data_IF_516831366067
#
_entry.id   IF_516831366067
#
_cell.length_a   1.000
_cell.length_b   1.000
_cell.length_c   1.000
_cell.angle_alpha   90.00
_cell.angle_beta   90.00
_cell.angle_gamma   90.00
#
_symmetry.space_group_name_H-M   'P 1'
#
loop_
_entity.id
_entity.type
_entity.pdbx_description
1 polymer ?
#
# COMPACT_ATOMS: atom_id res chain seq x y z
N UNK A 1 -0.11 12.76 -3.08
CA UNK A 1 0.14 12.11 -2.32
C UNK A 1 -0.20 10.25 -2.76
N UNK A 2 0.02 9.71 -2.63
CA UNK A 2 0.01 7.78 -2.67
C UNK A 2 -1.29 7.04 -2.57
N UNK A 3 -1.77 6.16 -3.68
CA UNK A 3 -2.81 5.60 -2.77
C UNK A 3 -2.00 4.06 -1.82
N UNK A 4 -2.36 3.84 -0.88
CA UNK A 4 -2.16 2.97 -0.14
C UNK A 4 -1.78 1.90 -0.43
N UNK A 5 -2.62 0.98 -1.19
CA UNK A 5 -2.88 -0.28 -2.02
C UNK A 5 -1.48 -0.01 -3.01
N UNK A 6 -1.10 1.04 -4.04
CA UNK A 6 -0.46 1.06 -4.88
C UNK A 6 1.31 1.20 -3.93
N UNK A 7 1.31 1.76 -2.71
CA UNK A 7 2.08 2.09 -2.40
C UNK A 7 2.67 0.46 -1.88
N UNK A 8 1.86 -0.40 -1.41
CA UNK A 8 2.17 -2.47 -1.06
C UNK A 8 2.18 -2.44 -2.32
N UNK A 9 1.81 -2.37 -3.22
CA UNK A 9 2.49 -2.92 -4.90
C UNK A 9 3.70 -2.63 -5.17
N UNK A 10 4.29 -0.69 -5.09
CA UNK A 10 5.32 -0.72 -4.76
C UNK A 10 6.61 -1.36 -4.05
N UNK A 11 6.29 -1.72 -2.81
CA UNK A 11 7.14 -1.94 -2.10
C UNK A 11 6.74 -3.52 -2.08
N UNK A 12 6.02 -4.04 -2.42
CA UNK A 12 6.34 -5.76 -3.06
C UNK A 12 7.35 -5.98 -4.45
N UNK A 13 6.87 -5.12 -5.62
CA UNK A 13 7.71 -5.11 -6.46
C UNK A 13 9.16 -4.96 -6.38
N UNK A 14 9.44 -3.58 -5.48
CA UNK A 14 11.02 -3.45 -4.97
C UNK A 14 11.74 -4.47 -4.56
N UNK A 15 11.27 -5.08 -3.66
CA UNK A 15 11.33 -6.92 -2.50
C UNK A 15 11.53 -7.68 -3.78
N UNK A 16 10.77 -7.82 -4.56
CA UNK A 16 11.30 -9.06 -6.24
C UNK A 16 12.47 -8.53 -6.81
N UNK A 17 13.71 -9.26 -6.81
CA UNK A 17 14.77 -8.51 -7.90
C UNK A 17 14.25 -8.76 -9.77
N UNK A 18 14.17 -8.18 -10.33
CA UNK A 18 14.52 -7.96 -11.67
C UNK A 18 13.16 -7.36 -11.80
N UNK A 19 11.93 -7.03 -11.31
CA UNK A 19 11.13 -6.10 -11.62
C UNK A 19 11.40 -4.78 -11.88
N UNK A 20 11.00 -4.15 -12.55
CA UNK A 20 11.12 -2.76 -12.91
C UNK A 20 11.04 -1.96 -11.68
N UNK A 21 10.45 -1.75 -10.84
CA UNK A 21 10.16 -1.10 -9.96
C UNK A 21 11.68 -1.94 -9.07
N UNK A 22 12.00 -2.78 -8.63
CA UNK A 22 13.66 -3.10 -8.03
C UNK A 22 14.66 -2.61 -9.05
N UNK A 23 14.67 -2.91 -10.28
CA UNK A 23 15.45 -2.13 -11.15
C UNK A 23 15.75 -1.01 -10.82
N UNK A 24 14.68 0.53 -10.95
CA UNK A 24 14.79 1.55 -10.67
C UNK A 24 15.30 2.23 -9.49
N UNK A 25 14.76 1.27 -8.70
CA UNK A 25 15.31 1.66 -7.11
C UNK A 25 16.79 1.14 -6.94
N UNK A 26 17.15 0.42 -8.08
CA UNK A 26 18.74 0.03 -8.06
C UNK A 26 19.20 -1.38 -8.19
N UNK A 27 18.37 -2.13 -8.13
CA UNK A 27 18.23 -3.73 -8.43
C UNK A 27 18.74 -3.99 -6.81
N UNK A 28 18.76 -5.59 -7.12
CA UNK A 28 19.31 -6.25 -6.07
C UNK A 28 17.94 -6.57 -4.94
N UNK A 29 18.43 -7.29 -3.73
CA UNK A 29 17.98 -7.61 -2.43
C UNK A 29 16.90 -6.27 -1.41
N UNK A 30 15.69 -5.98 -1.70
CA UNK A 30 15.40 -4.87 -0.96
C UNK A 30 14.32 -4.92 0.42
N UNK A 31 14.37 -4.95 1.29
CA UNK A 31 13.45 -4.93 2.41
C UNK A 31 12.42 -3.35 2.39
N UNK A 32 13.23 -2.49 1.68
CA UNK A 32 12.40 -1.05 1.99
C UNK A 32 12.67 -0.11 0.61
N UNK A 33 12.01 0.32 0.09
CA UNK A 33 12.53 1.30 -0.16
C UNK A 33 11.42 3.10 -0.01
N UNK A 34 12.48 4.01 -0.23
CA UNK A 34 11.53 5.15 -0.20
C UNK A 34 11.44 6.26 -1.82
N UNK A 35 10.44 6.02 -1.94
CA UNK A 35 10.21 6.72 -3.08
C UNK A 35 9.51 8.31 -3.40
N UNK A 36 9.45 8.73 -4.84
CA UNK A 36 9.05 10.11 -4.85
C UNK A 36 7.64 9.98 -5.53
N UNK A 37 6.75 10.97 -4.94
CA UNK A 37 5.38 10.87 -5.42
C UNK A 37 5.26 12.42 -5.35
N UNK A 38 3.99 12.73 -6.32
CA UNK A 38 3.64 14.30 -6.89
C UNK A 38 3.60 15.34 -5.47
N UNK A 39 3.88 14.81 -4.45
CA UNK A 39 3.18 15.53 -2.96
C UNK A 39 4.55 15.53 -2.07
N UNK A 40 5.44 14.78 -2.41
CA UNK A 40 6.72 14.21 -1.52
C UNK A 40 7.41 13.15 -1.47
N UNK A 41 7.44 12.11 -0.79
CA UNK A 41 7.99 11.10 -0.53
C UNK A 41 7.41 9.44 0.35
N UNK A 42 7.52 8.68 0.18
CA UNK A 42 7.16 7.60 1.16
C UNK A 42 7.50 6.50 1.37
N UNK A 43 7.84 6.19 2.42
CA UNK A 43 8.74 4.96 2.55
C UNK A 43 7.51 3.37 3.35
N UNK A 44 8.21 2.36 1.87
CA UNK A 44 7.39 1.44 1.87
C UNK A 44 8.44 0.15 2.25
N UNK A 45 7.67 -1.05 2.62
CA UNK A 45 8.85 -2.22 2.87
C UNK A 45 7.78 -3.08 2.50
N UNK A 46 8.12 -4.08 2.21
CA UNK A 46 7.79 -5.79 1.71
C UNK A 46 8.75 -6.56 2.45
N UNK A 47 8.29 -8.17 2.38
CA UNK A 47 9.52 -8.86 2.27
C UNK A 47 8.92 -9.99 1.84
N UNK A 48 9.77 -10.65 0.25
CA UNK A 48 8.99 -11.89 -0.20
C UNK A 48 10.07 -12.35 -0.49
N UNK A 49 9.85 -13.72 -0.52
CA UNK A 49 10.41 -15.18 -0.56
C UNK A 49 10.40 -16.31 -2.03
N UNK A 50 11.25 -16.09 -3.21
CA UNK A 50 11.18 -17.31 -4.07
C UNK A 50 10.83 -18.68 -2.87
N UNK A 51 10.01 -20.12 -3.78
CA UNK A 51 9.88 -21.14 -3.22
C UNK A 51 9.92 -22.01 -4.45
N UNK A 52 10.12 -22.47 -5.04
CA UNK A 52 9.88 -23.07 -6.33
C UNK A 52 9.66 -22.47 -7.54
N UNK A 53 10.13 -21.31 -7.44
CA UNK A 53 10.10 -20.37 -8.59
C UNK A 53 8.69 -19.40 -8.46
N UNK A 54 8.12 -19.59 -7.79
CA UNK A 54 7.06 -18.81 -7.15
C UNK A 54 7.58 -17.51 -6.06
N UNK A 55 6.79 -16.12 -6.58
CA UNK A 55 6.82 -15.51 -4.99
C UNK A 55 6.16 -15.64 -4.05
N UNK A 56 6.08 -15.83 -2.85
CA UNK A 56 5.19 -15.34 -1.96
C UNK A 56 5.36 -13.74 -1.47
N UNK A 57 4.32 -12.73 -1.12
CA UNK A 57 5.02 -11.47 -0.11
C UNK A 57 4.28 -12.07 1.18
N UNK A 58 5.28 -12.04 2.09
CA UNK A 58 4.98 -12.55 3.19
C UNK A 58 4.44 -11.05 4.21
N UNK A 59 5.15 -10.34 4.01
CA UNK A 59 4.74 -8.87 4.56
C UNK A 59 5.06 -7.36 4.00
N UNK A 60 3.72 -7.03 3.85
CA UNK A 60 4.05 -5.61 3.69
C UNK A 60 4.07 -4.21 5.16
N UNK A 61 4.74 -3.54 4.90
CA UNK A 61 5.49 -2.63 5.60
C UNK A 61 5.15 -1.48 5.57
N UNK A 62 4.29 -0.34 6.09
CA UNK A 62 4.18 1.18 5.60
C UNK A 62 3.91 1.91 7.37
N UNK A 63 4.30 3.34 7.58
CA UNK A 63 3.76 4.38 8.65
C UNK A 63 3.12 5.25 7.72
N UNK A 64 1.57 5.11 8.78
CA UNK A 64 0.34 5.74 8.52
C UNK A 64 0.04 6.94 9.72
N UNK A 65 -0.34 7.80 9.47
CA UNK A 65 -1.13 8.84 10.62
C UNK A 65 -2.79 8.43 10.56
N UNK A 66 -3.74 8.39 11.43
CA UNK A 66 -4.75 8.85 11.85
C UNK A 66 -5.42 9.81 12.58
N UNK A 67 -6.52 11.07 12.89
CA UNK A 67 -6.92 11.48 13.73
C UNK A 67 -8.36 11.15 13.56
N UNK A 68 -9.30 11.38 14.77
CA UNK A 68 -10.20 11.84 14.42
C UNK A 68 -10.78 13.26 14.26
N UNK A 69 -11.82 13.23 13.24
CA UNK A 69 -12.26 14.32 12.63
C UNK A 69 -13.58 14.92 13.00
N UNK A 70 -14.72 14.42 13.10
CA UNK A 70 -16.03 14.37 14.11
C UNK A 70 -16.40 12.58 14.67
N UNK A 71 -17.44 13.68 16.07
CA UNK A 71 -17.81 12.25 16.34
C UNK A 71 -19.12 13.09 16.68
N UNK A 72 -20.22 12.18 16.85
CA UNK A 72 -21.91 12.62 16.41
C UNK A 72 -22.62 11.41 15.92
N UNK A 73 -23.65 11.76 15.45
CA UNK A 73 -24.46 10.85 14.68
C UNK A 73 -24.82 11.67 13.04
N UNK A 74 -24.61 10.71 12.03
CA UNK A 74 -25.08 11.19 10.84
C UNK A 74 -26.56 11.13 10.68
N UNK A 75 -27.12 12.21 9.84
CA UNK A 75 -28.50 12.47 9.22
C UNK A 75 -28.89 11.81 7.82
N UNK A 76 -29.72 11.10 7.98
CA UNK A 76 -30.22 10.34 6.73
C UNK A 76 -32.04 10.49 6.66
N UNK A 77 -32.07 10.18 5.55
CA UNK A 77 -33.49 10.76 4.98
C UNK A 77 -34.54 9.47 5.79
N UNK A 78 -35.63 9.27 6.30
CA UNK A 78 -36.29 8.33 6.84
C UNK A 78 -36.55 7.00 6.43
N UNK A 79 -36.44 7.00 4.72
CA UNK A 79 -36.95 6.08 3.84
C UNK A 79 -35.36 5.69 3.08
N UNK A 80 -34.30 5.81 3.60
CA UNK A 80 -33.15 5.78 3.13
C UNK A 80 -32.87 4.13 2.84
N UNK A 81 -33.45 3.22 3.75
CA UNK A 81 -32.90 2.26 3.97
C UNK A 81 -34.20 1.34 3.71
N UNK A 82 -35.48 1.75 3.50
CA UNK A 82 -36.89 1.14 3.26
C UNK A 82 -36.39 0.00 1.80
N UNK A 83 -36.30 -1.12 2.15
CA UNK A 83 -36.06 -2.03 0.51
C UNK A 83 -37.37 -2.47 0.43
N UNK A 84 -37.64 -1.68 -0.74
CA UNK A 84 -38.56 -2.12 -1.23
C UNK A 84 -39.07 -3.62 -1.55
N UNK A 85 -39.95 -3.35 -0.74
CA UNK A 85 -41.40 -4.92 -0.68
C UNK A 85 -42.16 -4.56 -1.88
#
# INVERSE_FOLDING_TARGET
>A
AMMGTAAVAIGAAAAVPGTLVNLAAGGGERRSVRFGHPSGALTVGAEARQTEGVWTVERAIMSRSARRLMEGRILVPAGSFDAGN
#
